data_IF_699554063789
#
_entry.id   IF_699554063789
#
_cell.length_a   1.000
_cell.length_b   1.000
_cell.length_c   1.000
_cell.angle_alpha   90.00
_cell.angle_beta   90.00
_cell.angle_gamma   90.00
#
_symmetry.space_group_name_H-M   'P 1'
#
loop_
_entity.id
_entity.type
_entity.pdbx_description
1 polymer ?
#
# COMPACT_ATOMS: atom_id res chain seq x y z
N UNK A 1 -87.73 -39.11 -34.72
CA UNK A 1 -87.10 -39.70 -33.45
C UNK A 1 -86.59 -38.47 -32.33
N UNK A 2 -86.53 -38.47 -30.96
CA UNK A 2 -85.82 -37.82 -29.88
C UNK A 2 -84.15 -37.72 -29.88
N UNK A 3 -83.64 -36.28 -29.46
CA UNK A 3 -84.02 -35.74 -28.27
C UNK A 3 -83.35 -34.46 -27.94
N UNK A 4 -83.85 -33.64 -27.05
CA UNK A 4 -83.38 -32.84 -26.54
C UNK A 4 -81.33 -32.89 -26.25
N UNK A 5 -81.30 -31.43 -25.91
CA UNK A 5 -81.05 -30.61 -24.33
C UNK A 5 -80.32 -29.04 -24.91
N UNK A 6 -80.99 -28.45 -23.91
CA UNK A 6 -80.82 -27.28 -23.51
C UNK A 6 -79.07 -26.43 -23.75
N UNK A 7 -79.53 -25.30 -23.74
CA UNK A 7 -78.18 -24.24 -23.00
C UNK A 7 -77.93 -23.82 -21.81
N UNK A 8 -77.49 -23.95 -20.75
CA UNK A 8 -77.01 -22.68 -19.55
C UNK A 8 -75.58 -22.51 -19.29
N UNK A 9 -75.25 -21.54 -19.32
CA UNK A 9 -73.44 -21.10 -18.53
C UNK A 9 -73.57 -22.00 -17.86
N UNK A 10 -72.35 -21.74 -16.58
CA UNK A 10 -71.63 -21.09 -15.87
C UNK A 10 -70.57 -20.03 -15.88
N UNK A 11 -70.26 -19.27 -15.67
CA UNK A 11 -68.74 -18.54 -15.36
C UNK A 11 -67.62 -19.32 -13.90
N UNK A 12 -66.04 -18.98 -14.51
CA UNK A 12 -65.40 -19.41 -13.87
C UNK A 12 -64.15 -19.12 -14.71
N UNK A 13 -63.12 -18.37 -14.08
CA UNK A 13 -61.83 -17.80 -14.07
C UNK A 13 -60.93 -19.01 -14.47
N UNK A 14 -59.38 -18.46 -15.21
CA UNK A 14 -58.87 -19.07 -14.41
C UNK A 14 -57.46 -17.40 -14.67
N UNK A 15 -56.14 -17.21 -14.04
CA UNK A 15 -54.82 -16.91 -14.46
C UNK A 15 -54.81 -15.84 -15.38
N UNK A 16 -54.38 -14.89 -14.84
CA UNK A 16 -53.44 -13.75 -15.60
C UNK A 16 -51.95 -14.38 -15.59
N UNK A 17 -51.10 -15.34 -15.83
CA UNK A 17 -50.11 -15.46 -16.04
C UNK A 17 -49.20 -14.26 -16.60
N UNK A 18 -48.57 -13.39 -15.93
CA UNK A 18 -48.18 -12.55 -16.43
C UNK A 18 -46.83 -12.99 -16.82
N UNK A 19 -45.98 -12.63 -17.87
CA UNK A 19 -45.06 -13.26 -18.72
C UNK A 19 -43.89 -12.82 -17.80
N UNK A 20 -43.86 -13.56 -16.84
CA UNK A 20 -42.80 -12.45 -15.78
C UNK A 20 -40.85 -12.62 -17.08
N UNK A 21 -40.93 -11.07 -17.22
CA UNK A 21 -39.59 -11.29 -18.01
C UNK A 21 -38.26 -11.53 -17.11
N UNK A 22 -38.16 -12.84 -16.74
CA UNK A 22 -37.17 -13.09 -15.61
C UNK A 22 -35.76 -12.38 -16.04
N UNK A 23 -35.46 -11.28 -15.53
CA UNK A 23 -34.45 -10.61 -15.67
C UNK A 23 -32.96 -11.25 -15.07
N UNK A 24 -32.10 -12.27 -16.10
CA UNK A 24 -30.97 -12.63 -16.02
C UNK A 24 -30.12 -12.90 -14.78
N UNK A 25 -30.03 -11.33 -14.07
CA UNK A 25 -29.43 -10.65 -13.19
C UNK A 25 -29.55 -10.20 -11.75
N UNK A 26 -29.71 -11.60 -11.02
CA UNK A 26 -29.73 -11.35 -9.59
C UNK A 26 -28.59 -12.04 -9.33
N UNK A 27 -27.21 -12.19 -9.97
CA UNK A 27 -25.98 -13.06 -9.55
C UNK A 27 -24.54 -11.64 -8.66
N UNK A 28 -24.99 -11.10 -8.03
CA UNK A 28 -24.21 -10.08 -7.24
C UNK A 28 -24.39 -9.66 -5.43
N UNK A 29 -25.14 -10.89 -5.38
CA UNK A 29 -25.25 -10.55 -3.69
C UNK A 29 -24.41 -10.97 -2.87
N UNK A 30 -23.70 -10.60 -2.80
CA UNK A 30 -22.38 -10.76 -1.79
C UNK A 30 -21.58 -9.55 -2.22
N UNK A 31 -21.34 -8.16 -1.45
CA UNK A 31 -20.68 -6.65 -1.34
C UNK A 31 -19.44 -7.55 -0.32
N UNK A 32 -18.41 -8.77 -0.83
CA UNK A 32 -17.51 -8.28 -1.03
C UNK A 32 -17.13 -7.12 -1.96
N UNK A 33 -16.90 -5.00 -1.54
CA UNK A 33 -17.42 -4.72 -2.42
C UNK A 33 -16.04 -4.59 -3.43
N UNK A 34 -16.27 -3.92 -4.57
CA UNK A 34 -15.37 -3.66 -5.97
C UNK A 34 -13.99 -3.11 -4.99
N UNK A 35 -13.28 -3.52 -4.64
CA UNK A 35 -11.96 -2.30 -4.23
C UNK A 35 -10.88 -3.13 -4.43
N UNK A 36 -10.85 -1.88 -5.65
CA UNK A 36 -9.55 -2.87 -6.49
C UNK A 36 -8.43 -2.39 -6.06
N UNK A 37 -7.56 -3.53 -6.07
CA UNK A 37 -6.63 -4.08 -5.24
C UNK A 37 -5.50 -2.66 -4.73
N UNK A 38 -5.19 -2.03 -3.87
CA UNK A 38 -4.10 -0.92 -4.03
C UNK A 38 -2.86 -0.95 -4.41
N UNK A 39 -2.13 -0.11 -4.44
CA UNK A 39 -0.77 -0.07 -5.23
C UNK A 39 0.52 -0.63 -3.97
N UNK A 40 0.10 -0.95 -2.55
CA UNK A 40 0.46 -0.89 -1.53
C UNK A 40 0.69 -2.45 -1.28
N UNK A 41 -0.69 -3.40 -1.41
CA UNK A 41 -0.73 -4.66 -1.78
C UNK A 41 0.05 -5.13 -2.86
N UNK A 42 0.88 -5.00 -3.65
CA UNK A 42 1.43 -5.11 -4.58
C UNK A 42 3.34 -5.25 -4.25
N UNK A 43 3.75 -6.89 -4.71
CA UNK A 43 4.79 -7.15 -4.96
C UNK A 43 5.02 -7.05 -6.20
N UNK A 44 6.75 -6.96 -6.47
CA UNK A 44 7.26 -7.14 -8.17
C UNK A 44 8.37 -8.04 -7.98
N UNK A 45 8.38 -8.60 -9.00
CA UNK A 45 9.87 -9.40 -9.55
C UNK A 45 10.12 -8.98 -10.74
N UNK A 46 11.66 -9.41 -11.18
CA UNK A 46 11.85 -9.24 -12.47
C UNK A 46 11.51 -10.63 -13.43
N UNK A 47 11.36 -10.25 -14.49
CA UNK A 47 10.39 -10.97 -15.14
C UNK A 47 11.50 -12.10 -15.85
N UNK A 48 11.71 -13.40 -15.84
CA UNK A 48 12.48 -14.22 -16.84
C UNK A 48 11.57 -14.69 -17.87
N UNK A 49 13.03 -14.13 -19.00
CA UNK A 49 12.01 -14.49 -20.39
C UNK A 49 11.64 -16.22 -20.38
N UNK A 50 10.60 -16.25 -21.70
CA UNK A 50 9.92 -17.79 -21.61
C UNK A 50 9.00 -17.67 -20.51
N UNK A 51 9.11 -17.27 -19.35
CA UNK A 51 8.70 -17.83 -17.92
C UNK A 51 7.01 -17.62 -18.43
N UNK A 52 6.40 -18.52 -17.29
CA UNK A 52 4.79 -18.08 -17.88
C UNK A 52 4.41 -17.92 -16.41
N UNK A 53 3.21 -16.61 -16.29
CA UNK A 53 2.62 -16.17 -15.11
C UNK A 53 2.29 -16.65 -14.30
N UNK A 54 1.61 -18.72 -14.58
CA UNK A 54 1.05 -19.14 -13.52
C UNK A 54 2.55 -19.86 -12.75
N UNK A 55 3.83 -19.63 -13.19
CA UNK A 55 5.24 -20.71 -12.97
C UNK A 55 5.88 -19.58 -11.31
N UNK A 56 5.55 -18.23 -11.70
CA UNK A 56 4.97 -17.23 -10.84
C UNK A 56 4.54 -17.52 -9.28
N UNK A 57 3.07 -17.56 -9.97
CA UNK A 57 1.97 -18.21 -9.14
C UNK A 57 1.86 -19.33 -8.56
N UNK A 58 2.65 -20.44 -8.92
CA UNK A 58 2.94 -21.48 -8.17
C UNK A 58 4.33 -21.87 -7.27
N UNK A 59 5.31 -20.74 -7.42
CA UNK A 59 6.27 -20.24 -6.70
C UNK A 59 6.02 -19.57 -5.84
N UNK A 60 5.37 -18.33 -5.77
CA UNK A 60 4.67 -17.87 -4.69
C UNK A 60 3.61 -18.64 -3.54
N UNK A 61 2.56 -19.60 -4.52
CA UNK A 61 2.00 -20.45 -3.97
C UNK A 61 2.42 -21.28 -2.55
N UNK A 62 3.69 -21.33 -2.33
CA UNK A 62 4.18 -22.42 -1.79
C UNK A 62 4.63 -21.94 -0.31
N UNK A 63 5.03 -20.12 -0.18
CA UNK A 63 4.97 -19.05 0.73
C UNK A 63 3.80 -18.68 1.04
N UNK A 64 3.11 -18.49 0.44
CA UNK A 64 1.66 -17.67 0.93
C UNK A 64 0.57 -18.28 0.43
N UNK A 65 -0.48 -18.38 1.27
CA UNK A 65 -1.59 -19.45 0.88
C UNK A 65 -2.14 -18.99 -0.96
N UNK A 66 -2.56 -19.84 -1.57
CA UNK A 66 -3.27 -18.95 -2.70
C UNK A 66 -4.28 -18.31 -2.35
N UNK A 67 -5.61 -18.44 -1.74
CA UNK A 67 -6.47 -17.32 -1.08
C UNK A 67 -6.16 -16.23 -0.98
N UNK A 68 -4.75 -15.51 -0.57
CA UNK A 68 -3.82 -14.45 -0.23
C UNK A 68 -3.57 -13.86 -1.34
N UNK A 69 -3.72 -14.51 -2.61
CA UNK A 69 -3.17 -13.78 -4.05
C UNK A 69 -4.54 -13.58 -4.96
N UNK A 70 -4.44 -11.90 -5.10
CA UNK A 70 -6.20 -11.15 -5.41
C UNK A 70 -5.38 -11.76 -6.92
N UNK A 71 -4.44 -11.00 -7.82
CA UNK A 71 -4.38 -10.81 -9.38
C UNK A 71 -2.61 -10.72 -9.34
N UNK A 72 -2.33 -11.28 -11.01
CA UNK A 72 -1.24 -11.10 -11.37
C UNK A 72 -0.78 -10.47 -12.30
N UNK A 73 0.06 -9.97 -13.20
CA UNK A 73 -0.03 -9.36 -14.50
C UNK A 73 1.57 -8.94 -14.75
N UNK A 74 1.94 -9.47 -15.77
CA UNK A 74 3.03 -8.54 -16.51
C UNK A 74 3.10 -7.36 -16.33
N UNK A 75 4.09 -6.30 -15.69
CA UNK A 75 4.58 -4.90 -16.01
C UNK A 75 5.36 -4.70 -17.59
N UNK A 76 5.18 -3.53 -17.95
CA UNK A 76 6.71 -3.40 -18.88
C UNK A 76 7.51 -3.16 -18.33
N UNK A 77 9.02 -2.94 -18.90
CA UNK A 77 10.06 -3.48 -18.47
C UNK A 77 10.77 -4.61 -17.55
N UNK A 78 10.04 -5.61 -18.65
CA UNK A 78 10.38 -7.19 -17.60
C UNK A 78 9.89 -7.23 -16.01
N UNK A 79 8.79 -6.77 -15.85
CA UNK A 79 7.98 -6.98 -14.75
C UNK A 79 6.93 -8.32 -14.37
N UNK A 80 7.16 -8.73 -13.29
CA UNK A 80 5.97 -9.32 -12.84
C UNK A 80 5.23 -8.71 -12.10
N UNK A 81 4.61 -8.02 -11.63
CA UNK A 81 3.60 -7.76 -10.78
C UNK A 81 2.37 -8.55 -9.71
N UNK A 82 1.96 -8.86 -9.08
CA UNK A 82 1.65 -9.77 -8.21
C UNK A 82 0.59 -8.64 -6.72
N UNK A 83 -0.02 -9.09 -7.10
CA UNK A 83 -1.33 -8.40 -5.81
C UNK A 83 -1.65 -9.29 -4.65
N UNK A 84 -0.76 -9.14 -3.67
CA UNK A 84 -1.54 -9.51 -2.39
C UNK A 84 -3.13 -9.07 -1.55
N UNK A 85 -3.61 -9.85 -0.73
CA UNK A 85 -4.96 -9.52 0.02
C UNK A 85 -5.43 -8.42 0.93
N UNK A 86 -3.85 -8.34 1.44
CA UNK A 86 -3.54 -7.21 2.51
C UNK A 86 -1.95 -6.32 2.45
N UNK A 87 -1.95 -5.21 2.74
CA UNK A 87 -0.16 -4.39 2.73
C UNK A 87 0.50 -5.62 3.89
N UNK A 88 -0.37 -5.86 4.59
CA UNK A 88 0.31 -6.60 6.05
C UNK A 88 1.27 -7.94 5.56
N UNK A 89 0.73 -8.42 4.46
CA UNK A 89 1.04 -9.81 3.80
C UNK A 89 2.43 -9.37 2.85
N UNK A 90 2.23 -8.21 1.87
CA UNK A 90 3.30 -7.28 1.94
C UNK A 90 4.76 -7.48 2.98
N UNK A 91 4.31 -6.58 3.85
CA UNK A 91 5.67 -6.26 5.19
C UNK A 91 5.92 -7.48 5.29
N UNK A 92 5.14 -8.88 5.55
CA UNK A 92 5.52 -10.17 6.54
C UNK A 92 6.56 -10.88 5.27
N UNK A 93 5.76 -10.62 3.63
CA UNK A 93 6.92 -12.08 2.94
C UNK A 93 8.31 -10.82 2.60
N UNK A 94 8.14 -9.50 2.22
CA UNK A 94 9.57 -8.78 2.00
C UNK A 94 10.06 -8.87 3.10
N UNK A 95 9.92 -8.45 4.57
CA UNK A 95 10.69 -9.04 5.62
C UNK A 95 11.36 -10.62 6.35
N UNK A 96 10.25 -12.00 6.02
CA UNK A 96 10.59 -12.66 6.52
C UNK A 96 11.40 -14.07 5.52
N UNK A 97 10.83 -13.45 4.39
CA UNK A 97 11.59 -14.36 2.55
C UNK A 97 12.24 -13.35 2.02
N UNK A 98 11.56 -12.21 1.45
CA UNK A 98 11.91 -11.70 0.33
C UNK A 98 12.36 -12.10 -0.79
N UNK A 99 12.35 -13.08 -1.28
CA UNK A 99 12.63 -13.64 -3.05
C UNK A 99 11.94 -15.05 -2.67
N UNK A 100 11.83 -15.32 -4.34
CA UNK A 100 10.99 -16.68 -4.43
C UNK A 100 11.81 -17.17 -5.75
N UNK A 101 11.67 -18.68 -5.61
CA UNK A 101 12.54 -19.76 -7.03
C UNK A 101 11.93 -19.44 -8.06
N UNK A 102 12.06 -19.33 -9.19
CA UNK A 102 11.33 -19.82 -10.37
C UNK A 102 12.09 -19.54 -11.29
N UNK A 103 12.05 -21.26 -12.35
CA UNK A 103 12.70 -22.10 -13.07
C UNK A 103 14.57 -21.66 -12.92
N UNK A 104 13.92 -22.52 -11.12
CA UNK A 104 15.78 -22.46 -10.55
C UNK A 104 15.95 -21.35 -10.61
N UNK A 105 16.10 -20.08 -11.11
CA UNK A 105 16.77 -19.01 -10.28
C UNK A 105 16.27 -18.05 -9.32
N UNK A 106 16.55 -17.66 -8.59
CA UNK A 106 16.48 -16.66 -7.63
C UNK A 106 15.92 -15.74 -7.52
N UNK A 107 14.42 -14.68 -7.20
CA UNK A 107 13.82 -13.70 -8.10
C UNK A 107 14.30 -12.87 -6.59
N UNK A 108 14.62 -11.58 -6.85
CA UNK A 108 14.32 -10.99 -5.77
C UNK A 108 12.62 -9.81 -5.66
N UNK A 109 11.70 -9.90 -4.28
CA UNK A 109 10.68 -9.41 -4.03
C UNK A 109 10.88 -7.80 -4.43
N UNK A 110 10.32 -6.92 -4.68
CA UNK A 110 10.06 -5.41 -4.44
C UNK A 110 8.77 -5.01 -3.98
N UNK A 111 8.44 -3.92 -3.35
CA UNK A 111 6.94 -3.28 -3.55
C UNK A 111 7.35 -2.72 -4.55
N UNK A 112 5.59 -2.75 -4.94
CA UNK A 112 5.53 -1.77 -6.78
C UNK A 112 5.55 -0.18 -6.39
N UNK A 113 5.10 0.16 -4.50
CA UNK A 113 5.50 1.26 -3.87
C UNK A 113 6.43 1.13 -2.80
N UNK A 114 7.30 1.90 -2.93
CA UNK A 114 8.70 2.24 -1.68
C UNK A 114 7.73 2.93 -0.43
N UNK A 115 7.76 2.79 0.78
CA UNK A 115 6.83 3.35 1.50
C UNK A 115 7.89 4.23 2.06
N UNK A 116 7.81 5.65 1.45
CA UNK A 116 8.23 7.24 2.02
C UNK A 116 6.64 7.73 2.46
N UNK A 117 7.53 8.82 3.02
CA UNK A 117 6.26 9.35 3.94
C UNK A 117 7.02 11.16 3.94
N UNK A 118 6.30 12.62 3.49
CA UNK A 118 6.87 13.36 3.43
C UNK A 118 7.04 14.23 5.57
N UNK A 119 8.23 15.02 5.17
CA UNK A 119 9.02 15.52 6.24
C UNK A 119 9.01 16.44 6.27
N UNK A 120 8.49 17.42 6.80
CA UNK A 120 8.71 18.90 6.07
C UNK A 120 9.96 19.77 7.40
N UNK A 121 10.59 20.66 7.70
CA UNK A 121 11.00 21.17 8.33
C UNK A 121 10.85 22.98 8.07
N UNK A 122 10.58 23.31 9.09
CA UNK A 122 10.12 25.00 8.89
C UNK A 122 10.67 25.38 10.40
N UNK A 123 10.77 26.82 10.14
CA UNK A 123 11.30 27.72 10.92
C UNK A 123 13.04 27.65 11.22
N UNK A 124 13.76 26.98 9.87
CA UNK A 124 14.69 26.30 9.64
C UNK A 124 15.32 27.86 8.75
N UNK A 125 16.53 28.35 9.32
CA UNK A 125 17.24 29.76 8.76
C UNK A 125 17.86 29.16 7.14
N UNK A 126 17.43 29.94 6.42
CA UNK A 126 18.14 29.87 5.24
C UNK A 126 19.59 29.67 4.70
N UNK A 127 20.32 30.16 5.87
CA UNK A 127 21.66 30.33 5.52
C UNK A 127 22.37 29.02 6.04
N UNK A 128 21.51 28.21 6.80
CA UNK A 128 21.91 27.10 7.45
C UNK A 128 22.28 25.98 6.21
N UNK A 129 23.56 25.60 5.96
CA UNK A 129 24.24 24.54 5.25
C UNK A 129 23.14 23.09 4.79
N UNK A 130 22.64 22.32 3.77
CA UNK A 130 21.87 21.14 4.15
C UNK A 130 22.83 19.91 4.40
N UNK A 131 24.05 20.07 4.38
CA UNK A 131 24.90 19.49 4.78
C UNK A 131 24.61 18.61 6.62
N UNK A 132 24.86 20.47 7.31
CA UNK A 132 24.50 19.98 8.81
C UNK A 132 22.97 19.58 8.95
N UNK A 133 22.27 19.53 8.31
CA UNK A 133 20.79 19.64 8.39
C UNK A 133 20.81 17.70 8.12
N UNK A 134 21.74 17.25 6.92
CA UNK A 134 21.75 15.75 7.13
C UNK A 134 22.52 15.20 8.07
N UNK A 135 23.03 15.40 8.95
CA UNK A 135 23.90 14.65 9.79
C UNK A 135 23.46 14.57 10.85
N UNK A 136 22.18 15.87 11.22
CA UNK A 136 21.32 15.71 12.37
C UNK A 136 20.45 15.00 12.46
N UNK A 137 20.18 14.64 11.26
CA UNK A 137 18.61 14.16 10.75
C UNK A 137 19.02 12.94 10.59
N UNK A 138 20.15 12.09 10.48
CA UNK A 138 21.26 11.06 10.72
C UNK A 138 21.11 10.66 12.35
N UNK A 139 21.52 11.24 12.98
CA UNK A 139 21.83 11.84 14.48
C UNK A 139 20.28 11.02 15.14
N UNK A 140 19.39 11.95 14.45
CA UNK A 140 18.36 11.15 15.01
C UNK A 140 17.44 10.47 14.55
N UNK A 141 18.16 9.27 13.62
CA UNK A 141 17.82 8.16 13.13
C UNK A 141 17.09 8.31 11.54
N UNK A 142 16.67 9.24 11.41
CA UNK A 142 15.97 9.23 10.11
C UNK A 142 16.74 9.52 8.81
N UNK A 143 16.53 8.51 7.74
CA UNK A 143 17.28 7.98 6.85
C UNK A 143 16.80 8.78 5.69
N UNK A 144 17.75 9.66 4.76
CA UNK A 144 17.16 10.11 4.11
C UNK A 144 16.65 9.71 2.28
N UNK A 145 15.91 9.12 1.24
CA UNK A 145 16.06 8.77 0.52
C UNK A 145 16.06 9.59 -0.88
N UNK A 146 16.45 10.71 -0.65
CA UNK A 146 16.33 11.88 -1.34
C UNK A 146 17.14 13.15 -0.79
N UNK A 147 18.21 13.54 -1.27
CA UNK A 147 18.86 15.49 -1.04
C UNK A 147 17.65 16.50 -0.49
N UNK A 148 18.44 17.10 0.45
CA UNK A 148 17.73 18.43 1.08
C UNK A 148 17.30 19.39 -0.14
N UNK A 149 16.25 20.14 0.03
CA UNK A 149 15.80 21.05 -0.75
C UNK A 149 14.69 22.43 -0.47
N UNK A 150 14.87 23.13 -0.82
CA UNK A 150 14.06 24.42 -0.30
C UNK A 150 12.42 24.06 -0.72
N UNK A 151 11.75 24.06 -0.37
CA UNK A 151 10.03 24.46 -0.65
C UNK A 151 10.11 26.07 -1.03
N UNK A 152 10.12 26.61 -2.13
CA UNK A 152 9.19 27.40 -2.38
C UNK A 152 7.81 27.69 -2.23
N UNK A 153 7.70 28.33 -1.44
CA UNK A 153 5.90 28.66 -1.63
C UNK A 153 6.11 29.99 -1.86
N UNK A 154 5.67 30.12 -3.08
CA UNK A 154 5.03 31.67 -3.82
C UNK A 154 4.02 32.10 -2.66
N UNK A 155 5.14 32.87 -2.00
CA UNK A 155 4.53 33.97 -0.78
C UNK A 155 4.50 35.57 -1.21
N UNK A 156 2.92 35.71 -1.09
CA UNK A 156 2.92 37.32 -0.89
C UNK A 156 3.89 37.26 0.30
N UNK A 157 4.14 39.00 0.46
CA UNK A 157 5.26 39.23 1.41
C UNK A 157 5.63 38.81 2.06
N UNK A 158 5.30 38.18 3.56
CA UNK A 158 6.02 37.64 4.46
C UNK A 158 6.77 36.83 4.70
N UNK A 159 8.10 36.48 5.33
CA UNK A 159 8.98 36.16 5.24
C UNK A 159 9.00 34.36 6.15
N UNK A 160 8.81 33.09 5.69
CA UNK A 160 8.93 32.09 5.97
C UNK A 160 8.93 30.88 4.66
N UNK A 161 10.64 30.47 5.29
CA UNK A 161 10.92 29.43 4.12
C UNK A 161 10.49 28.02 4.69
N UNK A 162 9.77 26.96 4.25
CA UNK A 162 9.46 25.54 4.38
C UNK A 162 10.69 25.06 3.98
N UNK A 163 10.56 23.53 4.45
CA UNK A 163 11.42 22.33 3.67
C UNK A 163 11.01 21.15 3.55
N UNK A 164 10.76 19.85 2.63
CA UNK A 164 10.48 18.96 2.47
C UNK A 164 11.08 18.06 1.63
N UNK A 165 10.60 16.87 2.43
CA UNK A 165 11.90 15.62 2.23
C UNK A 165 10.73 14.01 2.55
N UNK A 166 11.30 12.99 2.36
CA UNK A 166 11.33 11.36 2.34
C UNK A 166 12.88 10.70 2.43
N UNK A 167 13.10 10.12 4.26
CA UNK A 167 11.91 9.52 4.86
C UNK A 167 10.67 8.41 4.66
N UNK A 168 10.81 7.37 5.15
CA UNK A 168 9.90 6.24 5.60
C UNK A 168 9.47 5.59 6.65
N UNK A 169 7.91 4.90 6.66
CA UNK A 169 7.16 5.05 7.61
C UNK A 169 7.96 3.81 8.67
N UNK A 170 8.37 3.86 10.07
CA UNK A 170 8.88 3.40 11.30
C UNK A 170 7.62 3.43 12.13
N UNK A 171 7.76 2.08 12.84
CA UNK A 171 6.23 1.65 13.77
C UNK A 171 6.79 2.69 15.28
N UNK A 172 5.62 3.15 16.03
CA UNK A 172 5.97 3.74 16.91
C UNK A 172 6.36 3.05 17.90
N UNK A 173 7.52 2.68 18.89
CA UNK A 173 8.12 2.41 20.24
C UNK A 173 8.02 4.06 21.09
N UNK A 174 6.60 3.89 21.86
CA UNK A 174 6.54 4.78 22.75
C UNK A 174 7.73 4.07 23.68
N UNK A 175 8.28 4.69 24.42
CA UNK A 175 9.29 4.97 25.86
C UNK A 175 8.71 6.55 25.91
N UNK A 176 8.24 6.31 27.76
CA UNK A 176 8.04 7.53 28.32
C UNK A 176 9.16 8.10 28.89
N UNK A 177 8.87 9.63 28.53
CA UNK A 177 9.98 10.84 28.97
C UNK A 177 9.42 10.23 31.28
N UNK A 178 10.66 10.09 31.26
CA UNK A 178 10.71 10.10 32.84
C UNK A 178 11.43 11.23 33.87
N UNK A 179 10.60 12.50 33.77
CA UNK A 179 12.08 13.87 34.12
C UNK A 179 12.24 13.07 35.57
N UNK A 180 13.42 13.53 35.90
CA UNK A 180 14.35 13.45 37.23
C UNK A 180 15.44 13.34 37.28
N UNK A 181 16.28 14.32 37.82
CA UNK A 181 17.23 14.99 38.38
C UNK A 181 18.91 14.97 37.87
N UNK A 182 18.48 16.38 37.70
CA UNK A 182 20.09 16.89 37.64
C UNK A 182 20.70 16.61 39.00
N UNK A 183 22.06 16.52 38.86
CA UNK A 183 23.03 17.09 39.44
C UNK A 183 24.24 18.19 38.48
N UNK A 184 24.15 19.17 39.31
CA UNK A 184 25.32 20.00 38.71
C UNK A 184 26.93 19.68 38.87
N UNK A 185 27.83 19.57 38.36
CA UNK A 185 29.07 19.91 38.24
C UNK A 185 29.59 21.06 37.75
N UNK A 186 30.83 21.59 37.79
CA UNK A 186 31.18 22.75 37.39
C UNK A 186 31.80 22.82 36.13
N UNK A 187 31.90 23.78 35.47
CA UNK A 187 32.95 24.18 34.13
C UNK A 187 33.50 25.24 34.44
N UNK A 188 35.16 25.09 35.50
CA UNK A 188 35.50 25.75 35.81
C UNK A 188 37.46 25.28 35.39
N UNK A 189 37.50 24.46 34.61
CA UNK A 189 39.40 23.82 34.61
C UNK A 189 40.07 23.97 33.39
N UNK A 190 39.26 24.55 32.11
CA UNK A 190 39.85 24.27 30.48
C UNK A 190 40.14 25.47 30.34
N UNK A 191 40.68 26.32 30.63
CA UNK A 191 41.19 28.24 29.92
C UNK A 191 42.36 28.29 30.64
N UNK A 192 43.37 28.42 29.98
CA UNK A 192 45.16 28.65 30.00
C UNK A 192 45.78 28.34 28.33
N UNK A 193 45.81 29.32 27.37
CA UNK A 193 46.39 29.45 26.57
C UNK A 193 48.16 28.98 26.50
N UNK A 194 48.58 28.67 26.17
CA UNK A 194 50.05 29.04 25.08
C UNK A 194 51.19 28.95 26.04
#
# INVERSE_FOLDING_TARGET
MASSSTSTQPSSTPDQQSLELKSYSPVTRKPTANVFPSRNQAIVFDAIDNTKMKDYLHSLSRIIRPVNIIFCSKLSNNKMCIYLANEKLVDDFITNHGKIKVNQQLLQARRLITPSQRLVLSGVCPSIPHSILEFELQAFGVNLLLPLSFLLSERSPTSSSEHAFEVPKNKEKKTKLNQGNKPKKTIEEMLKPT
#
